data_IF_928328639595
#
_entry.id   IF_928328639595
#
_cell.length_a   1.000
_cell.length_b   1.000
_cell.length_c   1.000
_cell.angle_alpha   90.00
_cell.angle_beta   90.00
_cell.angle_gamma   90.00
#
_symmetry.space_group_name_H-M   'P 1'
#
loop_
_entity.id
_entity.type
_entity.pdbx_description
1 polymer ?
#
# COMPACT_ATOMS: atom_id res chain seq x y z
N UNK A 1 -6.57 22.78 -9.24
CA UNK A 1 -5.41 22.27 -8.25
C UNK A 1 -4.08 22.07 -9.01
N UNK A 2 -3.55 22.78 -7.90
CA UNK A 2 -2.16 22.53 -7.75
C UNK A 2 -1.46 20.94 -7.91
N UNK A 3 -0.48 20.34 -8.99
CA UNK A 3 0.21 19.35 -8.79
C UNK A 3 1.58 19.78 -7.81
N UNK A 4 1.31 18.29 -7.41
CA UNK A 4 2.56 18.20 -6.18
C UNK A 4 4.04 18.37 -6.58
N UNK A 5 4.69 19.33 -5.64
CA UNK A 5 6.15 19.21 -6.36
C UNK A 5 6.52 17.89 -6.24
N UNK A 6 7.92 17.96 -6.71
CA UNK A 6 8.85 16.76 -7.26
C UNK A 6 9.63 16.50 -5.60
N UNK A 7 9.22 16.95 -4.93
CA UNK A 7 9.82 16.46 -3.27
C UNK A 7 8.18 15.93 -2.73
N UNK A 8 7.52 16.51 -2.75
CA UNK A 8 6.02 16.15 -2.32
C UNK A 8 6.07 14.71 -3.07
N UNK A 9 6.45 14.27 -4.20
CA UNK A 9 5.68 13.43 -5.11
C UNK A 9 6.70 12.42 -4.58
N UNK A 10 8.13 12.37 -4.09
CA UNK A 10 9.23 11.76 -3.82
C UNK A 10 8.65 10.73 -2.21
N UNK A 11 8.30 12.34 -1.18
CA UNK A 11 7.78 11.51 -0.06
C UNK A 11 6.52 10.68 -0.04
N UNK A 12 5.35 10.95 -1.14
CA UNK A 12 4.26 9.94 -1.77
C UNK A 12 4.54 8.84 -1.80
N UNK A 13 5.57 8.73 -2.98
CA UNK A 13 5.93 7.50 -3.74
C UNK A 13 6.62 6.58 -2.81
N UNK A 14 7.70 7.20 -1.56
CA UNK A 14 7.90 6.47 -0.48
C UNK A 14 7.08 5.75 0.34
N UNK A 15 6.40 6.72 1.02
CA UNK A 15 5.15 6.19 1.91
C UNK A 15 4.34 5.32 1.08
N UNK A 16 3.76 4.97 -0.11
CA UNK A 16 3.37 4.05 -1.14
C UNK A 16 3.73 2.62 -0.97
N UNK A 17 5.15 2.71 -0.62
CA UNK A 17 6.26 1.55 -1.04
C UNK A 17 6.50 1.18 0.27
N UNK A 18 6.55 2.42 1.61
CA UNK A 18 6.58 1.70 2.68
C UNK A 18 4.81 0.78 3.33
N UNK A 19 3.76 0.81 2.41
CA UNK A 19 2.62 0.24 2.53
C UNK A 19 2.54 -0.81 1.97
N UNK A 20 3.37 -1.00 0.27
CA UNK A 20 3.33 -2.41 -0.47
C UNK A 20 4.16 -3.01 0.18
N UNK A 21 5.43 -2.57 1.20
CA UNK A 21 6.05 -3.68 1.92
C UNK A 21 5.52 -4.17 3.13
N UNK A 22 4.45 -3.37 3.84
CA UNK A 22 3.67 -3.88 5.05
C UNK A 22 2.91 -4.97 4.49
N UNK A 23 1.79 -4.82 3.37
CA UNK A 23 1.41 -5.65 3.17
C UNK A 23 1.17 -7.02 2.65
N UNK A 24 2.83 -6.75 2.32
CA UNK A 24 3.32 -8.11 1.66
C UNK A 24 4.21 -9.15 2.83
N UNK A 25 4.53 -7.95 3.64
CA UNK A 25 5.03 -8.60 5.19
C UNK A 25 4.01 -9.63 5.75
N UNK A 26 2.91 -8.48 5.85
CA UNK A 26 1.28 -9.22 6.72
C UNK A 26 1.08 -10.63 6.14
N UNK A 27 0.94 -10.44 5.04
CA UNK A 27 0.09 -12.03 4.11
C UNK A 27 1.49 -12.82 4.24
N UNK A 28 2.89 -12.68 4.23
CA UNK A 28 3.53 -13.64 4.18
C UNK A 28 3.66 -14.14 5.71
N UNK A 29 3.44 -13.24 6.87
CA UNK A 29 3.76 -13.79 7.77
C UNK A 29 4.76 -13.02 8.69
N UNK A 30 5.55 -12.09 7.64
CA UNK A 30 6.73 -11.65 8.65
C UNK A 30 6.56 -10.67 9.64
N UNK A 31 5.51 -9.89 8.98
CA UNK A 31 4.89 -8.80 10.40
C UNK A 31 3.15 -9.50 10.73
N UNK A 32 3.24 -8.60 11.93
CA UNK A 32 2.35 -8.77 12.84
C UNK A 32 1.81 -10.63 12.90
N UNK A 33 2.95 -11.51 13.23
CA UNK A 33 2.56 -12.34 13.21
C UNK A 33 1.85 -13.17 14.64
N UNK A 34 2.20 -11.84 15.74
CA UNK A 34 1.15 -12.32 17.22
C UNK A 34 0.44 -12.08 17.16
N UNK A 35 -0.10 -11.20 16.22
CA UNK A 35 -1.05 -9.74 16.28
C UNK A 35 -2.75 -10.75 16.38
N UNK A 36 -3.44 -9.94 16.48
CA UNK A 36 -5.44 -11.02 16.10
C UNK A 36 -5.51 -10.97 14.83
N UNK A 37 -6.08 -11.64 13.95
CA UNK A 37 -6.81 -11.89 12.92
C UNK A 37 -7.36 -10.73 12.21
N UNK A 38 -7.74 -9.66 13.52
CA UNK A 38 -9.12 -9.10 13.30
C UNK A 38 -8.13 -7.91 12.54
N UNK A 39 -6.87 -7.12 13.45
CA UNK A 39 -5.92 -6.54 13.74
C UNK A 39 -4.54 -6.74 12.58
N UNK A 40 -4.59 -7.80 11.71
CA UNK A 40 -3.74 -8.41 10.67
C UNK A 40 -4.72 -7.47 9.42
N UNK A 41 -5.91 -8.10 9.23
CA UNK A 41 -6.76 -7.93 8.21
C UNK A 41 -7.11 -6.77 8.23
N UNK A 42 -7.76 -5.82 9.47
CA UNK A 42 -8.16 -4.35 9.52
C UNK A 42 -6.60 -3.43 8.97
N UNK A 43 -5.43 -4.07 9.49
CA UNK A 43 -3.98 -3.38 8.69
C UNK A 43 -3.70 -3.40 7.44
N UNK A 44 -4.14 -4.83 6.12
CA UNK A 44 -4.11 -5.06 5.36
C UNK A 44 -4.98 -4.40 4.24
N UNK A 45 -6.52 -3.91 5.08
CA UNK A 45 -7.39 -3.15 4.27
C UNK A 45 -7.03 -1.65 4.20
N UNK A 46 -6.89 -1.52 5.63
CA UNK A 46 -6.58 0.37 5.51
C UNK A 46 -5.14 0.29 4.41
N UNK A 47 -4.09 -0.26 4.32
CA UNK A 47 -3.13 0.01 3.50
C UNK A 47 -3.47 -0.08 2.15
N UNK A 48 -4.42 -1.29 1.42
CA UNK A 48 -5.12 -0.97 0.51
C UNK A 48 -5.58 -0.31 -0.06
N UNK A 49 -6.93 0.32 0.66
CA UNK A 49 -7.58 1.59 0.89
C UNK A 49 -6.79 2.77 0.88
N UNK A 50 -5.26 3.23 0.79
CA UNK A 50 -4.30 3.69 1.12
C UNK A 50 -3.73 3.75 -0.45
N UNK A 51 -3.22 2.63 -0.74
CA UNK A 51 -2.61 2.28 -1.98
C UNK A 51 -3.59 3.11 -3.29
N UNK A 52 -5.35 2.39 -3.26
CA UNK A 52 -5.48 2.81 -4.32
C UNK A 52 -6.04 4.11 -4.21
N UNK A 53 -6.04 5.11 -3.32
CA UNK A 53 -6.17 6.52 -3.37
C UNK A 53 -5.28 7.00 -4.05
N UNK A 54 -3.56 6.18 -3.67
CA UNK A 54 -2.54 7.38 -3.96
C UNK A 54 -2.67 6.39 -5.54
N UNK A 55 -2.58 5.12 -5.94
CA UNK A 55 -2.62 5.13 -7.68
C UNK A 55 -3.40 5.77 -8.52
N UNK A 56 -4.58 6.07 -8.08
CA UNK A 56 -5.80 7.21 -8.65
C UNK A 56 -4.93 8.23 -8.91
N UNK A 57 -3.89 9.09 -8.44
CA UNK A 57 -3.75 10.54 -8.61
C UNK A 57 -2.97 10.11 -9.84
N UNK A 58 -3.29 11.59 -10.89
CA UNK A 58 -3.03 11.53 -12.11
C UNK A 58 -1.10 12.33 -12.57
N UNK A 59 -1.04 13.01 -11.26
CA UNK A 59 0.53 13.45 -11.36
C UNK A 59 1.61 12.74 -11.00
N UNK A 60 1.63 10.93 -11.07
CA UNK A 60 2.68 10.73 -10.49
C UNK A 60 3.54 10.37 -11.73
N UNK A 61 3.50 11.01 -13.63
CA UNK A 61 4.47 10.72 -14.16
C UNK A 61 4.62 9.68 -14.71
N UNK A 62 6.49 9.32 -14.88
CA UNK A 62 6.60 8.22 -15.66
C UNK A 62 7.14 7.00 -13.93
N UNK A 63 6.68 7.32 -13.25
CA UNK A 63 6.38 6.49 -11.95
C UNK A 63 5.98 4.94 -11.71
N UNK A 64 7.08 4.32 -11.60
CA UNK A 64 6.20 2.92 -11.60
C UNK A 64 5.26 2.29 -10.68
N UNK A 65 4.00 2.11 -11.29
CA UNK A 65 2.86 1.53 -9.98
C UNK A 65 2.66 -0.27 -10.18
N UNK A 66 3.71 -0.81 -10.91
CA UNK A 66 3.58 -2.08 -10.69
C UNK A 66 3.27 -2.96 -9.39
N UNK A 67 4.18 -2.29 -8.37
CA UNK A 67 4.47 -2.67 -7.49
C UNK A 67 2.79 -2.71 -5.91
N UNK A 68 3.04 -1.59 -6.20
CA UNK A 68 1.67 -0.88 -5.99
C UNK A 68 -0.08 -1.36 -6.07
N UNK A 69 0.00 -1.63 -7.31
CA UNK A 69 -1.08 -2.43 -8.46
C UNK A 69 -1.31 -4.21 -7.73
N UNK A 70 -0.20 -4.48 -7.68
CA UNK A 70 -0.02 -6.18 -7.19
C UNK A 70 -0.40 -5.99 -5.67
N UNK A 71 0.27 -5.01 -4.83
CA UNK A 71 0.32 -5.02 -3.46
C UNK A 71 -1.58 -5.26 -3.21
N UNK A 72 -2.18 -4.00 -3.65
CA UNK A 72 -3.84 -3.90 -3.64
C UNK A 72 -4.38 -5.21 -4.18
N UNK A 73 -4.06 -6.15 -5.26
CA UNK A 73 -4.30 -7.10 -5.59
C UNK A 73 -4.57 -8.20 -4.46
N UNK A 74 -3.27 -8.97 -4.20
CA UNK A 74 -3.35 -9.12 -3.17
C UNK A 74 -3.65 -9.29 -1.87
N UNK A 75 -4.17 -7.61 -1.52
CA UNK A 75 -4.56 -7.54 0.07
C UNK A 75 -5.99 -7.59 -0.53
N UNK A 76 -6.45 -6.86 -1.40
CA UNK A 76 -7.98 -7.70 -1.72
C UNK A 76 -7.86 -8.95 -1.79
N UNK A 77 -7.33 -9.96 -1.74
CA UNK A 77 -7.53 -11.69 -1.98
C UNK A 77 -7.30 -11.79 -0.38
N UNK A 78 -6.57 -11.41 0.21
CA UNK A 78 -6.09 -11.37 1.42
C UNK A 78 -7.27 -11.82 2.36
N UNK A 79 -7.28 -13.08 3.66
CA UNK A 79 -8.28 -13.22 4.57
C UNK A 79 -7.48 -13.66 5.92
N UNK A 80 -7.62 -13.11 6.76
CA UNK A 80 -6.61 -13.35 7.91
C UNK A 80 -7.39 -14.29 9.01
N UNK A 81 -6.09 -15.21 9.09
CA UNK A 81 -6.96 -16.72 10.29
C UNK A 81 -6.68 -16.62 11.35
#
# INVERSE_FOLDING_TARGET
>A
MEDRTTEQLAKDYSAMGDSVDLINAIIAGDAMADDEAEDRQDCVDRNVAHLEIMVGKDDWGSEDMTAANAAITAGKGYTAS
#
